data_IF_372943257595
#
_entry.id   IF_372943257595
#
_cell.length_a   1.000
_cell.length_b   1.000
_cell.length_c   1.000
_cell.angle_alpha   90.00
_cell.angle_beta   90.00
_cell.angle_gamma   90.00
#
_symmetry.space_group_name_H-M   'P 1'
#
loop_
_entity.id
_entity.type
_entity.pdbx_description
1 polymer ?
#
# COMPACT_ATOMS: atom_id res chain seq x y z
N UNK A 1 -12.31 -7.13 -6.66
CA UNK A 1 -11.06 -6.36 -6.35
C UNK A 1 -10.89 -5.68 -7.93
N UNK A 2 -10.45 -4.29 -7.87
CA UNK A 2 -10.44 -4.19 -9.21
C UNK A 2 -8.86 -3.89 -8.74
N UNK A 3 -7.57 -3.87 -9.86
CA UNK A 3 -6.52 -3.48 -9.86
C UNK A 3 -6.42 -2.70 -11.21
N UNK A 4 -5.66 -1.29 -10.78
CA UNK A 4 -5.15 -0.93 -12.56
C UNK A 4 -3.70 -0.28 -12.01
N UNK A 5 -3.30 -0.74 -13.29
CA UNK A 5 -1.66 -0.45 -13.39
C UNK A 5 -1.64 1.30 -13.85
N UNK A 6 -0.78 1.43 -13.89
CA UNK A 6 -0.84 3.35 -14.00
C UNK A 6 0.41 3.31 -14.55
N UNK A 7 1.73 3.36 -14.18
CA UNK A 7 2.76 3.15 -14.38
C UNK A 7 3.69 1.89 -14.31
N UNK A 8 4.31 1.56 -15.08
CA UNK A 8 5.21 0.23 -14.99
C UNK A 8 6.52 0.90 -14.37
N UNK A 9 7.47 -0.19 -14.01
CA UNK A 9 8.88 -0.07 -13.50
C UNK A 9 9.76 0.60 -15.03
N UNK A 10 9.32 0.09 -16.12
CA UNK A 10 10.12 0.66 -17.20
C UNK A 10 9.74 1.83 -18.08
N UNK A 11 8.58 2.00 -17.40
CA UNK A 11 7.59 2.92 -18.38
C UNK A 11 8.04 4.59 -17.65
N UNK A 12 8.26 5.35 -18.77
CA UNK A 12 8.92 6.69 -18.28
C UNK A 12 7.20 7.52 -17.89
N UNK A 13 7.75 8.84 -16.99
CA UNK A 13 6.61 9.45 -16.34
C UNK A 13 6.05 10.64 -17.55
N UNK A 14 5.38 9.87 -18.64
CA UNK A 14 5.01 11.02 -19.68
C UNK A 14 3.12 10.96 -19.59
N UNK A 15 2.50 11.78 -20.52
CA UNK A 15 1.27 11.91 -20.67
C UNK A 15 0.13 10.93 -20.51
N UNK A 16 0.83 9.54 -21.42
CA UNK A 16 0.04 8.55 -20.71
C UNK A 16 -0.05 7.84 -19.72
N UNK A 17 0.89 8.01 -18.88
CA UNK A 17 0.95 7.67 -17.89
C UNK A 17 0.09 8.75 -16.84
N UNK A 18 -0.18 10.39 -17.29
CA UNK A 18 -0.69 11.34 -16.27
C UNK A 18 -2.48 10.36 -16.62
N UNK A 19 -2.73 10.24 -18.08
CA UNK A 19 -3.56 10.12 -18.38
C UNK A 19 -4.18 8.80 -17.37
N UNK A 20 -3.86 7.88 -17.66
CA UNK A 20 -4.19 6.86 -16.79
C UNK A 20 -4.28 7.29 -15.30
N UNK A 21 -3.75 7.85 -14.96
CA UNK A 21 -3.43 8.41 -12.90
C UNK A 21 -4.81 9.40 -12.96
N UNK A 22 -5.51 9.94 -13.90
CA UNK A 22 -6.25 10.92 -14.22
C UNK A 22 -7.71 10.23 -14.03
N UNK A 23 -7.90 9.17 -15.09
CA UNK A 23 -9.26 7.67 -14.97
C UNK A 23 -9.51 7.16 -13.93
N UNK A 24 -8.71 7.29 -12.85
CA UNK A 24 -8.96 6.61 -12.12
C UNK A 24 -10.15 6.96 -11.26
N UNK A 25 -10.65 5.79 -10.75
CA UNK A 25 -12.02 5.46 -10.11
C UNK A 25 -12.47 4.70 -8.84
N UNK A 26 -13.22 5.04 -8.20
CA UNK A 26 -13.42 4.59 -6.81
C UNK A 26 -13.77 3.07 -7.11
N UNK A 27 -13.51 2.63 -6.31
CA UNK A 27 -13.83 0.98 -6.05
C UNK A 27 -15.00 0.37 -5.48
N UNK A 28 -15.24 -0.45 -5.51
CA UNK A 28 -16.54 -1.06 -4.26
C UNK A 28 -16.06 -1.98 -2.93
N UNK A 29 -14.89 -2.11 -3.41
CA UNK A 29 -14.07 -2.92 -1.71
C UNK A 29 -12.77 -2.73 -1.79
N UNK A 30 -12.35 -3.36 -0.79
CA UNK A 30 -10.80 -3.40 -0.37
C UNK A 30 -10.91 -4.15 0.32
N UNK A 31 -9.75 -4.92 -0.51
CA UNK A 31 -8.92 -6.18 -0.39
C UNK A 31 -7.51 -6.05 0.11
N UNK A 32 -7.17 -5.24 1.45
CA UNK A 32 -5.66 -4.69 1.51
C UNK A 32 -5.04 -5.60 1.28
N UNK A 33 -4.75 -7.29 2.17
CA UNK A 33 -4.34 -8.19 1.44
C UNK A 33 -3.65 -8.76 0.00
N UNK A 34 -5.20 -9.16 -0.89
CA UNK A 34 -4.61 -9.40 -2.34
C UNK A 34 -4.15 -8.25 -3.19
N UNK A 35 -4.31 -6.89 -2.62
CA UNK A 35 -3.67 -5.92 -3.42
C UNK A 35 -2.14 -5.52 -3.01
N UNK A 36 -1.98 -6.02 -1.86
CA UNK A 36 -0.51 -6.13 -0.90
C UNK A 36 0.60 -7.45 -1.53
N UNK A 37 -0.23 -8.44 -1.84
CA UNK A 37 -0.26 -9.93 -2.86
C UNK A 37 0.49 -9.56 -3.77
N UNK A 38 -0.92 -9.01 -4.94
CA UNK A 38 -0.31 -8.46 -6.26
C UNK A 38 0.54 -7.63 -6.41
N UNK A 39 0.49 -6.45 -6.01
CA UNK A 39 1.80 -5.46 -6.41
C UNK A 39 3.12 -6.21 -5.32
N UNK A 40 3.40 -6.88 -4.82
CA UNK A 40 4.79 -6.93 -3.84
C UNK A 40 5.15 -8.56 -4.94
N UNK A 41 3.81 -8.76 -6.08
CA UNK A 41 4.41 -10.06 -6.83
C UNK A 41 5.42 -9.16 -7.31
N UNK A 42 4.92 -8.46 -8.04
CA UNK A 42 6.35 -7.61 -9.41
C UNK A 42 7.25 -6.91 -8.43
N UNK A 43 7.24 -6.41 -7.40
CA UNK A 43 8.53 -5.60 -6.62
C UNK A 43 9.10 -7.05 -6.44
N UNK A 44 8.89 -8.20 -5.66
CA UNK A 44 10.10 -9.16 -5.75
C UNK A 44 10.55 -9.73 -7.12
N UNK A 45 9.87 -9.81 -7.63
CA UNK A 45 10.83 -9.87 -9.91
C UNK A 45 11.76 -8.83 -9.60
N UNK A 46 11.91 -7.85 -9.14
CA UNK A 46 13.19 -6.85 -9.38
C UNK A 46 14.03 -7.04 -9.15
N UNK A 47 15.56 -6.86 -9.41
CA UNK A 47 16.77 -6.75 -8.85
C UNK A 47 16.62 -5.78 -8.53
N UNK A 48 16.96 -5.26 -6.97
CA UNK A 48 17.11 -4.34 -5.90
C UNK A 48 17.76 -4.81 -4.74
N UNK A 49 19.01 -3.83 -4.04
CA UNK A 49 19.14 -4.15 -2.85
C UNK A 49 18.18 -4.20 -1.72
N UNK A 50 17.19 -3.32 -2.13
CA UNK A 50 15.84 -3.03 -1.15
C UNK A 50 14.60 -2.46 -2.09
N UNK A 51 13.58 -3.34 -1.40
CA UNK A 51 12.34 -3.03 -2.07
C UNK A 51 11.43 -2.78 -1.47
N UNK A 52 10.60 -1.65 -1.24
CA UNK A 52 9.73 -0.98 -0.64
C UNK A 52 8.48 -0.98 -1.12
N UNK A 53 7.40 -1.24 -0.44
CA UNK A 53 6.22 -1.50 -0.78
C UNK A 53 5.05 0.08 -0.34
N UNK A 54 4.96 0.93 -0.36
CA UNK A 54 4.06 1.86 0.46
C UNK A 54 2.74 1.66 -0.18
N UNK A 55 2.03 1.43 0.98
CA UNK A 55 0.47 1.69 0.97
C UNK A 55 -0.26 2.92 1.34
N UNK A 56 -0.93 3.51 0.65
CA UNK A 56 -1.69 5.03 0.60
C UNK A 56 -3.18 4.41 0.88
N UNK A 57 -3.86 5.09 2.38
CA UNK A 57 -5.02 4.14 2.39
C UNK A 57 -5.96 5.27 3.15
N UNK A 58 -7.29 5.31 2.92
CA UNK A 58 -7.74 6.20 3.56
C UNK A 58 -9.36 4.99 4.67
N UNK A 59 -8.96 4.06 4.86
CA UNK A 59 -9.50 3.45 6.07
C UNK A 59 -9.06 2.09 6.09
N UNK A 60 -10.18 1.39 7.18
CA UNK A 60 -9.84 -0.50 7.42
C UNK A 60 -10.13 -0.92 5.66
N UNK A 61 -9.01 -2.33 5.50
CA UNK A 61 -9.98 -3.13 5.06
C UNK A 61 -11.27 -3.68 4.92
N UNK A 62 -11.85 -3.57 3.89
CA UNK A 62 -13.17 -4.20 3.83
C UNK A 62 -13.41 -4.58 2.54
N UNK A 63 -14.94 -5.12 2.42
CA UNK A 63 -15.16 -6.12 1.29
C UNK A 63 -16.86 -6.60 1.15
N UNK A 64 -17.66 -6.25 0.64
CA UNK A 64 -18.69 -6.62 0.68
C UNK A 64 -19.34 -7.67 0.48
N UNK A 65 -18.31 -8.79 0.33
CA UNK A 65 -18.64 -10.23 -0.02
C UNK A 65 -17.62 -10.98 1.79
N UNK A 66 -17.33 -10.28 2.22
CA UNK A 66 -16.63 -10.45 3.31
C UNK A 66 -17.18 -9.71 4.66
N UNK A 67 -17.71 -10.25 5.74
CA UNK A 67 -18.78 -9.43 6.86
C UNK A 67 -17.61 -9.48 8.02
N UNK A 68 -16.39 -10.17 8.19
CA UNK A 68 -15.94 -10.12 9.36
C UNK A 68 -14.44 -9.22 8.85
N UNK A 69 -14.26 -7.79 9.93
CA UNK A 69 -13.52 -7.14 9.48
C UNK A 69 -11.99 -7.52 9.96
N UNK A 70 -12.18 -8.66 10.77
CA UNK A 70 -10.70 -9.25 11.76
C UNK A 70 -10.42 -10.29 10.85
N UNK A 71 -11.28 -11.18 9.72
CA UNK A 71 -10.27 -11.37 8.77
C UNK A 71 -10.18 -10.97 7.68
N UNK A 72 -10.15 -9.87 7.55
CA UNK A 72 -9.36 -9.10 6.44
C UNK A 72 -8.29 -8.59 6.75
N UNK A 73 -8.35 -8.02 8.35
CA UNK A 73 -7.09 -7.76 8.72
C UNK A 73 -6.01 -8.99 8.77
N UNK A 74 -6.31 -10.15 9.35
CA UNK A 74 -5.54 -11.12 9.74
C UNK A 74 -5.09 -11.42 7.92
N UNK A 75 -5.70 -11.54 7.13
CA UNK A 75 -5.20 -11.73 5.70
C UNK A 75 -4.04 -10.55 5.06
N UNK A 76 -4.54 -9.74 5.41
CA UNK A 76 -3.71 -7.95 4.95
C UNK A 76 -2.13 -8.28 5.61
N UNK A 77 -2.27 -8.56 7.44
CA UNK A 77 -1.10 -9.10 8.25
C UNK A 77 -0.12 -10.17 7.53
N UNK A 78 -0.77 -11.45 6.94
CA UNK A 78 -0.05 -12.16 6.18
C UNK A 78 0.29 -11.86 5.48
N UNK A 79 -0.22 -11.11 4.47
CA UNK A 79 0.24 -10.70 3.18
C UNK A 79 1.91 -9.99 3.46
N UNK A 80 1.57 -8.53 4.33
CA UNK A 80 3.08 -8.65 4.78
C UNK A 80 4.11 -9.41 5.06
N UNK A 81 4.07 -10.13 5.99
CA UNK A 81 4.90 -11.39 6.37
C UNK A 81 5.33 -12.14 5.58
N UNK A 82 4.67 -12.37 4.15
CA UNK A 82 5.09 -13.37 3.12
C UNK A 82 5.94 -12.63 2.67
N UNK A 83 5.16 -11.03 2.15
CA UNK A 83 6.41 -10.01 1.24
C UNK A 83 7.51 -10.01 2.50
N UNK A 84 7.98 -9.41 3.39
CA UNK A 84 8.84 -9.48 3.94
C UNK A 84 9.85 -10.69 3.91
N UNK A 85 9.05 -12.11 4.20
CA UNK A 85 9.76 -13.50 3.61
C UNK A 85 10.50 -13.21 2.15
N UNK A 86 9.79 -12.59 1.05
CA UNK A 86 10.30 -12.67 -0.14
C UNK A 86 11.61 -11.05 -0.18
N UNK A 87 11.81 -10.35 0.77
CA UNK A 87 12.62 -9.47 0.87
C UNK A 87 11.96 -7.83 0.36
N UNK A 88 10.63 -7.73 0.93
CA UNK A 88 10.09 -6.61 0.41
C UNK A 88 9.65 -5.71 1.69
N UNK A 89 9.73 -4.74 1.71
CA UNK A 89 9.34 -4.01 3.49
C UNK A 89 8.15 -3.55 2.95
N UNK A 90 7.02 -3.70 3.64
CA UNK A 90 5.92 -3.09 3.52
C UNK A 90 5.87 -1.91 4.38
N UNK A 91 4.82 -0.56 3.87
CA UNK A 91 4.95 0.22 4.85
C UNK A 91 3.86 1.09 4.34
N UNK A 92 2.64 1.74 5.93
CA UNK A 92 1.39 1.87 5.31
C UNK A 92 1.53 3.40 5.84
N UNK A 93 1.04 4.46 5.26
CA UNK A 93 0.58 5.74 5.13
C UNK A 93 -0.85 5.87 5.03
N UNK A 94 -1.60 6.20 6.33
CA UNK A 94 -3.29 6.52 6.60
C UNK A 94 -3.59 7.57 6.86
N UNK A 95 -4.48 8.29 5.91
CA UNK A 95 -5.66 9.31 6.22
C UNK A 95 -6.38 9.10 7.23
N UNK A 96 -6.46 7.93 7.97
CA UNK A 96 -7.66 7.31 8.79
C UNK A 96 -7.11 7.95 10.47
N UNK A 97 -7.64 8.52 11.13
CA UNK A 97 -7.95 8.84 12.93
C UNK A 97 -7.66 7.99 13.34
N UNK A 98 -8.36 6.74 12.69
CA UNK A 98 -8.56 5.44 13.69
C UNK A 98 -7.49 4.41 13.07
N UNK A 99 -6.28 4.94 12.51
CA UNK A 99 -5.58 3.57 11.92
C UNK A 99 -5.25 3.35 13.14
N UNK A 100 -4.64 3.58 14.18
CA UNK A 100 -3.69 2.84 15.03
C UNK A 100 -5.00 1.29 15.74
N UNK A 101 -6.01 1.14 15.49
CA UNK A 101 -6.86 -0.12 15.81
C UNK A 101 -6.55 -1.28 14.67
N UNK A 102 -5.87 -0.85 13.52
CA UNK A 102 -6.01 -1.91 12.56
C UNK A 102 -4.97 -2.08 11.82
N UNK A 103 -3.99 -0.59 11.67
CA UNK A 103 -2.70 -1.08 11.10
C UNK A 103 -1.23 -1.13 12.27
N UNK A 104 -1.56 -1.61 13.45
CA UNK A 104 -0.72 -1.42 14.70
C UNK A 104 -0.84 -3.24 14.01
N UNK A 105 -1.95 -4.02 13.65
CA UNK A 105 -1.78 -5.32 13.46
C UNK A 105 -1.54 -5.65 12.24
N UNK A 106 -1.40 -5.07 11.21
CA UNK A 106 -1.13 -5.59 10.00
C UNK A 106 0.10 -5.15 9.71
N UNK A 107 0.58 -4.06 10.01
CA UNK A 107 2.19 -3.23 9.59
C UNK A 107 3.14 -3.76 11.16
N UNK A 108 2.20 -3.94 12.49
CA UNK A 108 3.54 -3.72 13.21
C UNK A 108 3.99 -2.22 13.51
N UNK A 109 4.94 -1.98 13.45
CA UNK A 109 5.81 -0.56 13.76
C UNK A 109 6.05 0.16 12.01
N UNK A 110 5.53 -0.23 10.87
CA UNK A 110 5.90 0.42 9.60
C UNK A 110 4.62 0.94 9.17
N UNK A 111 4.10 1.70 9.74
CA UNK A 111 2.89 2.46 9.37
C UNK A 111 3.23 4.24 10.06
N UNK A 112 2.22 5.37 9.55
CA UNK A 112 2.11 6.33 9.96
C UNK A 112 0.80 7.20 9.43
N UNK A 113 0.36 7.61 10.37
CA UNK A 113 -1.29 8.83 10.10
C UNK A 113 -0.63 10.09 9.57
N UNK A 114 -1.27 10.20 8.56
CA UNK A 114 -1.37 11.58 7.79
C UNK A 114 -2.54 12.59 8.27
N UNK A 115 -2.99 13.47 8.94
CA UNK A 115 -3.74 14.56 8.80
C UNK A 115 -4.29 15.38 8.08
N UNK A 116 -3.33 15.30 6.87
CA UNK A 116 -3.82 15.92 5.78
C UNK A 116 -3.13 15.27 4.49
N UNK A 117 -3.32 14.90 3.50
CA UNK A 117 -3.41 14.67 2.01
C UNK A 117 -2.21 15.45 1.79
N UNK A 118 -2.45 17.12 1.38
CA UNK A 118 -1.33 17.77 0.93
C UNK A 118 0.06 17.68 1.75
N UNK A 119 0.00 17.13 3.14
CA UNK A 119 1.80 16.93 3.70
C UNK A 119 2.22 15.46 3.22
N UNK A 120 1.39 14.88 2.18
CA UNK A 120 2.48 13.84 1.33
C UNK A 120 3.51 14.21 0.71
N UNK A 121 3.77 15.27 -0.03
CA UNK A 121 5.17 15.65 -0.57
C UNK A 121 6.22 16.43 0.28
N UNK A 122 5.56 16.41 1.70
CA UNK A 122 6.74 16.68 2.45
C UNK A 122 6.84 15.26 2.99
N UNK A 123 6.20 14.62 3.61
CA UNK A 123 6.30 13.04 4.01
C UNK A 123 7.15 12.09 3.44
N UNK A 124 6.87 11.84 2.37
CA UNK A 124 7.46 10.94 1.22
C UNK A 124 9.17 10.88 1.21
N UNK A 125 10.08 12.35 1.44
CA UNK A 125 11.24 11.98 1.50
C UNK A 125 11.48 11.61 2.16
N UNK A 126 11.14 12.33 3.75
CA UNK A 126 11.98 11.71 4.91
C UNK A 126 11.35 9.99 5.05
N UNK A 127 10.35 9.97 4.07
CA UNK A 127 10.01 8.38 5.03
C UNK A 127 11.29 7.57 3.57
N UNK A 128 11.11 7.78 2.99
CA UNK A 128 12.11 7.63 1.61
C UNK A 128 13.64 7.34 2.45
N UNK A 129 14.30 8.43 2.86
CA UNK A 129 15.47 8.30 3.35
C UNK A 129 15.37 7.19 4.85
N UNK A 130 14.43 7.14 5.82
CA UNK A 130 14.15 6.64 6.94
C UNK A 130 14.04 5.05 6.59
N UNK A 131 13.73 4.57 5.31
CA UNK A 131 13.40 3.24 5.01
C UNK A 131 14.59 2.72 4.18
N UNK A 132 14.88 3.50 3.50
CA UNK A 132 16.35 3.34 2.74
C UNK A 132 17.44 3.37 3.90
N UNK A 133 18.19 3.77 4.83
CA UNK A 133 19.01 3.10 5.72
C UNK A 133 19.39 1.72 5.64
#
# INVERSE_FOLDING_TARGET
MRYQHIKGFSERWDDTVKARLAAMEAGFSTRMGAALRHAGHYLSHRQADKKILLLLTDGEPADIDVSEPGHLRADARKAVEELAAKGVTTFCLSLDPRADDYVRDIFGKRWRVLDRIERLPETLPSLYLELTR
#
